data_IF_163298166724
#
_entry.id   IF_163298166724
#
_cell.length_a   1.000
_cell.length_b   1.000
_cell.length_c   1.000
_cell.angle_alpha   90.00
_cell.angle_beta   90.00
_cell.angle_gamma   90.00
#
_symmetry.space_group_name_H-M   'P 1'
#
loop_
_entity.id
_entity.type
_entity.pdbx_description
1 polymer ?
#
# COMPACT_ATOMS: atom_id res chain seq x y z
N UNK A 1 -5.35 11.59 -0.92
CA UNK A 1 -6.68 10.70 -0.49
C UNK A 1 -6.51 11.08 1.24
N UNK A 2 -7.72 11.45 1.77
CA UNK A 2 -8.19 11.89 3.23
C UNK A 2 -8.89 11.21 3.68
N UNK A 3 -8.81 10.24 4.71
CA UNK A 3 -9.38 9.34 5.66
C UNK A 3 -9.34 9.12 6.80
N UNK A 4 -10.33 9.48 7.56
CA UNK A 4 -10.57 9.39 9.51
C UNK A 4 -9.81 7.79 9.75
N UNK A 5 -8.70 7.84 10.84
CA UNK A 5 -8.38 6.62 11.40
C UNK A 5 -9.45 5.91 12.16
N UNK A 6 -10.25 4.95 11.58
CA UNK A 6 -11.50 3.97 12.25
C UNK A 6 -11.62 2.66 11.87
N UNK A 7 -11.93 1.66 12.30
CA UNK A 7 -12.20 0.39 12.46
C UNK A 7 -13.52 0.49 11.26
N UNK A 8 -14.55 1.72 11.11
CA UNK A 8 -15.69 1.45 10.09
C UNK A 8 -15.02 1.71 8.84
N UNK A 9 -13.89 2.76 8.47
CA UNK A 9 -13.36 3.21 7.22
C UNK A 9 -11.93 2.35 6.75
N UNK A 10 -12.64 0.91 7.10
CA UNK A 10 -11.75 -0.01 6.53
C UNK A 10 -10.77 -0.58 7.02
N UNK A 11 -9.93 0.58 8.31
CA UNK A 11 -8.17 1.13 8.57
C UNK A 11 -7.97 -0.21 9.79
N UNK A 12 -7.21 -0.15 9.95
CA UNK A 12 -6.73 -1.15 11.14
C UNK A 12 -5.58 -0.34 11.64
N UNK A 13 -5.64 -0.45 13.16
CA UNK A 13 -4.79 0.31 13.97
C UNK A 13 -3.65 -0.95 14.32
N UNK A 14 -2.39 -0.14 13.97
CA UNK A 14 -1.29 -1.16 14.12
C UNK A 14 -1.06 -1.15 15.91
N UNK A 15 -0.74 -2.29 15.98
CA UNK A 15 -0.48 -2.48 17.65
C UNK A 15 0.06 -3.95 17.76
N UNK A 16 0.54 -4.27 19.07
CA UNK A 16 1.50 -5.72 18.82
C UNK A 16 0.61 -6.96 18.46
N UNK A 17 -1.16 -6.53 19.54
CA UNK A 17 -2.00 -7.53 19.24
C UNK A 17 -2.24 -7.76 17.32
N UNK A 18 -2.36 -6.90 17.02
CA UNK A 18 -2.79 -6.79 15.48
C UNK A 18 -1.82 -7.79 14.63
N UNK A 19 -0.65 -7.08 15.05
CA UNK A 19 0.42 -7.56 14.37
C UNK A 19 1.08 -9.07 14.69
N UNK A 20 0.88 -9.72 15.79
CA UNK A 20 0.49 -10.88 15.88
C UNK A 20 -0.39 -11.65 15.10
N UNK A 21 -1.85 -11.43 15.03
CA UNK A 21 -2.84 -12.32 14.10
C UNK A 21 -2.65 -11.84 12.94
N UNK A 22 -1.78 -10.88 12.53
CA UNK A 22 -1.57 -10.35 11.23
C UNK A 22 -1.35 -11.93 10.18
N UNK A 23 -2.03 -11.88 9.09
CA UNK A 23 -1.52 -13.06 8.15
C UNK A 23 0.04 -12.66 7.78
N UNK A 24 0.79 -13.83 7.07
CA UNK A 24 1.84 -13.62 6.85
C UNK A 24 2.33 -12.85 5.85
N UNK A 25 1.50 -13.58 4.90
CA UNK A 25 1.45 -12.50 3.59
C UNK A 25 1.74 -11.29 3.36
N UNK A 26 0.04 -10.54 4.20
CA UNK A 26 0.36 -9.94 4.69
C UNK A 26 1.28 -8.73 5.37
N UNK A 27 1.53 -9.52 6.71
CA UNK A 27 2.96 -8.29 7.04
C UNK A 27 4.09 -8.79 5.90
N UNK A 28 4.66 -9.55 5.20
CA UNK A 28 5.57 -9.69 4.29
C UNK A 28 5.42 -8.76 3.32
N UNK A 29 4.16 -8.19 3.01
CA UNK A 29 4.18 -7.17 1.83
C UNK A 29 4.26 -5.80 3.04
N UNK A 30 3.73 -5.93 3.59
CA UNK A 30 4.19 -4.83 4.83
C UNK A 30 5.32 -4.04 4.78
N UNK A 31 5.64 -5.07 5.57
CA UNK A 31 7.30 -4.82 5.62
C UNK A 31 8.72 -4.70 4.34
N UNK A 32 7.82 -5.36 3.62
CA UNK A 32 8.89 -4.21 2.26
C UNK A 32 8.28 -3.49 1.80
N UNK A 33 7.19 -3.12 1.96
CA UNK A 33 6.70 -1.65 1.27
C UNK A 33 7.11 -0.93 2.50
N UNK A 34 7.26 -0.65 3.93
CA UNK A 34 7.92 0.36 4.81
C UNK A 34 9.16 0.46 4.49
N UNK A 35 9.45 -0.46 4.50
CA UNK A 35 11.15 -0.53 3.87
C UNK A 35 11.66 0.27 2.52
N UNK A 36 10.89 0.01 1.61
CA UNK A 36 11.13 0.64 0.67
C UNK A 36 10.69 2.05 0.13
N UNK A 37 9.33 2.32 1.02
CA UNK A 37 8.83 3.71 1.35
C UNK A 37 9.99 4.53 2.23
N UNK A 38 10.72 4.02 3.62
CA UNK A 38 11.50 4.40 3.65
C UNK A 38 12.57 5.34 2.90
N UNK A 39 13.32 4.30 2.41
CA UNK A 39 14.31 4.61 1.27
C UNK A 39 13.85 5.31 0.56
N UNK A 40 12.47 5.92 -0.50
CA UNK A 40 12.29 6.37 -1.12
C UNK A 40 11.90 7.73 -0.47
N UNK A 41 11.62 7.97 0.84
CA UNK A 41 11.45 9.09 1.81
C UNK A 41 13.35 9.84 2.04
N UNK A 42 13.67 8.91 2.11
CA UNK A 42 15.16 9.50 2.93
C UNK A 42 15.84 10.36 1.43
N UNK A 43 15.47 9.61 0.12
CA UNK A 43 16.31 9.46 -1.28
C UNK A 43 15.89 10.65 -1.91
N UNK A 44 14.23 10.92 -2.06
CA UNK A 44 13.53 11.81 -2.75
C UNK A 44 12.68 12.54 -2.27
N UNK A 45 12.66 12.73 -0.75
CA UNK A 45 12.06 13.21 0.16
C UNK A 45 9.91 13.21 -0.25
N UNK A 46 9.83 12.41 -1.26
CA UNK A 46 8.54 12.04 -1.69
C UNK A 46 8.20 10.50 -1.61
N UNK A 47 7.28 9.84 -1.54
CA UNK A 47 6.86 8.49 -1.92
C UNK A 47 5.83 8.40 -3.12
N UNK A 48 6.68 8.04 -4.41
CA UNK A 48 5.58 7.92 -5.22
C UNK A 48 5.13 6.86 -5.16
N UNK A 49 4.24 6.96 -6.25
CA UNK A 49 3.22 5.40 -5.48
C UNK A 49 4.00 4.56 -6.32
N UNK A 50 3.86 3.27 -5.33
CA UNK A 50 4.11 1.93 -5.80
C UNK A 50 3.87 0.72 -5.31
N UNK A 51 3.72 -0.44 -5.79
CA UNK A 51 3.07 -1.51 -5.22
C UNK A 51 4.06 -2.73 -4.75
N UNK A 52 3.77 -3.59 -4.14
CA UNK A 52 4.25 -4.98 -3.91
C UNK A 52 3.69 -6.02 -4.06
N UNK A 53 4.42 -7.39 -4.75
CA UNK A 53 3.09 -8.52 -4.52
C UNK A 53 4.33 -9.67 -3.96
N UNK A 54 3.07 -10.77 -3.83
CA UNK A 54 3.71 -12.21 -3.84
C UNK A 54 3.37 -12.88 -4.73
N UNK A 55 4.71 -13.89 -5.43
CA UNK A 55 4.51 -14.32 -6.52
C UNK A 55 4.17 -16.08 -5.55
N UNK A 56 3.78 -16.74 -6.86
CA UNK A 56 3.24 -18.69 -6.77
C UNK A 56 4.08 -19.19 -5.68
N UNK A 57 5.43 -18.65 -5.36
CA UNK A 57 6.43 -19.34 -4.68
C UNK A 57 6.45 -18.62 -3.16
N UNK A 58 5.75 -17.82 -3.31
CA UNK A 58 5.90 -17.06 -2.10
C UNK A 58 6.54 -15.79 -1.71
N UNK A 59 7.19 -15.63 -2.77
CA UNK A 59 8.39 -14.16 -2.71
C UNK A 59 7.48 -13.05 -3.18
N UNK A 60 7.88 -12.07 -2.14
CA UNK A 60 7.61 -10.85 -2.47
C UNK A 60 8.54 -9.96 -3.86
N UNK A 61 7.87 -9.38 -4.29
CA UNK A 61 8.71 -8.47 -5.55
C UNK A 61 8.02 -6.89 -5.63
N UNK A 62 9.00 -5.89 -5.53
CA UNK A 62 8.63 -4.74 -5.91
C UNK A 62 7.95 -4.84 -7.45
N UNK A 63 6.91 -3.46 -7.46
CA UNK A 63 6.19 -3.21 -8.38
C UNK A 63 6.17 -2.12 -9.16
N UNK A 64 6.97 -1.12 -9.73
CA UNK A 64 7.30 0.47 -9.80
C UNK A 64 6.55 0.67 -11.05
N UNK A 65 5.96 1.97 -11.03
CA UNK A 65 5.33 2.47 -12.46
C UNK A 65 6.47 2.92 -13.17
N UNK A 66 6.55 2.65 -14.58
CA UNK A 66 7.75 3.26 -15.42
C UNK A 66 7.05 4.21 -15.93
N UNK A 67 8.22 5.42 -16.03
CA UNK A 67 8.16 6.89 -16.16
C UNK A 67 8.89 6.42 -17.31
N UNK A 68 8.07 7.00 -18.65
CA UNK A 68 8.77 6.67 -20.24
C UNK A 68 9.09 8.29 -20.54
N UNK A 69 8.38 9.23 -19.83
CA UNK A 69 8.62 10.57 -20.50
C UNK A 69 8.80 11.23 -19.14
N UNK A 70 10.12 12.04 -18.66
CA UNK A 70 10.35 12.68 -17.40
C UNK A 70 9.78 13.90 -17.21
N UNK A 71 9.37 14.57 -18.60
CA UNK A 71 8.78 15.62 -18.80
C UNK A 71 7.70 16.07 -18.64
N UNK A 72 7.08 14.70 -18.63
CA UNK A 72 5.13 14.20 -18.24
C UNK A 72 5.15 13.20 -17.50
N UNK A 73 5.55 13.29 -15.81
CA UNK A 73 5.44 12.69 -14.98
C UNK A 73 3.72 12.53 -14.51
N UNK A 74 3.31 11.31 -14.71
CA UNK A 74 1.71 10.89 -13.92
C UNK A 74 1.70 11.57 -13.07
N UNK A 75 -0.11 11.52 -12.62
CA UNK A 75 -0.01 12.12 -10.94
C UNK A 75 -0.27 11.14 -10.24
N UNK A 76 -0.25 10.76 -8.79
CA UNK A 76 -0.42 9.90 -7.83
C UNK A 76 -1.46 9.11 -8.56
N UNK A 77 -2.67 9.80 -8.72
CA UNK A 77 -3.84 8.94 -9.49
C UNK A 77 -4.09 7.67 -10.16
N UNK A 78 -3.58 8.81 -11.04
CA UNK A 78 -2.75 8.09 -12.38
C UNK A 78 -2.43 6.53 -12.20
N UNK A 79 -1.14 7.01 -11.18
CA UNK A 79 -0.37 5.66 -11.33
C UNK A 79 -1.24 4.88 -10.05
N UNK A 80 -1.74 5.23 -9.11
CA UNK A 80 -2.32 4.38 -8.45
C UNK A 80 -3.33 3.35 -9.45
N UNK A 81 -3.90 4.13 -10.18
CA UNK A 81 -5.07 3.40 -11.13
C UNK A 81 -4.25 2.12 -11.81
N UNK A 82 -3.39 2.51 -12.38
CA UNK A 82 -2.29 1.61 -13.70
C UNK A 82 -2.25 0.99 -12.54
N UNK A 83 -1.61 0.71 -12.11
CA UNK A 83 -1.03 -0.07 -10.76
C UNK A 83 -1.68 -0.81 -10.23
N UNK A 84 -3.03 -0.88 -9.92
CA UNK A 84 -4.49 -1.40 -9.36
C UNK A 84 -5.13 -2.32 -10.25
N UNK A 85 -4.87 -1.81 -11.69
CA UNK A 85 -5.41 -2.48 -12.71
C UNK A 85 -4.70 -3.67 -12.72
N UNK A 86 -3.44 -3.00 -13.30
CA UNK A 86 -2.04 -4.34 -13.15
C UNK A 86 -2.28 -5.63 -12.71
N UNK A 87 -2.06 -5.19 -11.26
CA UNK A 87 -2.39 -6.15 -10.28
C UNK A 87 -3.28 -7.15 -10.49
N UNK A 88 -4.94 -6.08 -10.51
CA UNK A 88 -6.17 -7.46 -10.53
C UNK A 88 -5.99 -7.97 -12.03
N UNK A 89 -5.78 -7.40 -12.50
CA UNK A 89 -5.19 -8.23 -13.93
C UNK A 89 -4.49 -10.20 -14.19
N UNK A 90 -3.58 -9.48 -12.98
CA UNK A 90 -2.42 -10.71 -12.96
C UNK A 90 -3.04 -11.28 -11.64
N UNK A 91 -3.79 -11.09 -10.65
CA UNK A 91 -4.54 -11.73 -9.75
C UNK A 91 -5.52 -12.85 -10.76
N UNK A 92 -6.16 -12.55 -11.20
CA UNK A 92 -7.19 -13.07 -11.88
C UNK A 92 -6.36 -13.88 -12.72
N UNK A 93 -5.02 -13.83 -13.93
CA UNK A 93 -4.38 -15.36 -14.18
C UNK A 93 -3.75 -16.25 -13.48
N UNK A 94 -3.76 -15.67 -12.04
CA UNK A 94 -2.93 -16.59 -10.98
C UNK A 94 -1.41 -16.70 -11.19
N UNK A 95 -1.41 -15.33 -11.27
CA UNK A 95 0.44 -14.79 -11.49
C UNK A 95 0.89 -14.28 -10.06
N UNK A 96 -0.10 -13.22 -9.30
CA UNK A 96 -0.22 -13.23 -8.25
C UNK A 96 -0.85 -13.52 -6.92
N UNK A 97 -0.73 -14.10 -5.88
CA UNK A 97 -1.22 -14.39 -5.02
C UNK A 97 -1.87 -13.33 -3.95
N UNK A 98 -1.12 -11.98 -3.88
CA UNK A 98 -1.57 -11.10 -2.95
C UNK A 98 -0.48 -10.15 -3.60
N UNK A 99 -1.02 -8.74 -3.33
CA UNK A 99 -0.60 -7.29 -3.76
C UNK A 99 -0.81 -6.47 -2.37
N UNK A 100 0.13 -5.17 -2.51
CA UNK A 100 -0.45 -3.94 -1.65
C UNK A 100 -0.05 -2.69 -2.70
N UNK A 101 -0.26 -1.72 -2.71
CA UNK A 101 -0.31 -0.72 -3.05
C UNK A 101 -0.49 0.84 -1.89
N UNK A 102 1.37 1.37 -2.20
CA UNK A 102 1.53 2.00 -0.90
C UNK A 102 1.38 3.05 -1.86
N UNK A 103 1.39 4.55 -1.05
CA UNK A 103 1.38 5.51 -1.37
C UNK A 103 1.05 6.60 -0.29
N UNK A 104 1.51 8.35 -0.14
CA UNK A 104 1.10 8.74 0.82
C UNK A 104 -0.14 9.32 1.05
N UNK A 105 -1.09 9.45 2.23
CA UNK A 105 -2.26 9.83 2.31
C UNK A 105 -2.15 10.91 3.40
N UNK A 106 -3.04 11.71 3.67
CA UNK A 106 -3.65 12.69 4.91
C UNK A 106 -4.25 12.11 5.73
N UNK A 107 -4.63 11.95 7.01
CA UNK A 107 -5.53 11.43 7.37
C UNK A 107 -5.54 12.34 9.10
N UNK A 108 -6.87 12.30 9.00
CA UNK A 108 -7.76 13.25 10.09
C UNK A 108 -8.22 12.22 11.63
N UNK A 109 -7.79 11.82 12.27
CA UNK A 109 -8.20 11.65 13.52
C UNK A 109 -9.18 11.98 13.84
N UNK A 110 -10.00 13.59 13.71
CA UNK A 110 -11.29 13.84 14.07
C UNK A 110 -11.36 14.93 13.16
N UNK A 111 -12.60 15.66 13.34
CA UNK A 111 -12.88 16.62 12.05
C UNK A 111 -12.42 18.04 12.74
N UNK A 112 -11.99 18.00 14.21
CA UNK A 112 -11.39 19.43 14.69
C UNK A 112 -9.84 19.51 14.45
N UNK A 113 -9.18 17.70 14.21
CA UNK A 113 -7.99 18.21 14.06
C UNK A 113 -7.25 18.69 12.51
N UNK A 114 -5.86 18.65 12.82
CA UNK A 114 -4.93 18.73 11.47
C UNK A 114 -4.95 17.60 10.68
N UNK A 115 -4.42 17.49 9.69
CA UNK A 115 -4.54 16.00 8.97
C UNK A 115 -2.89 15.92 9.46
N UNK A 116 -2.87 14.61 9.70
CA UNK A 116 -1.48 13.84 9.86
C UNK A 116 -1.15 13.20 8.01
N UNK A 117 -0.20 13.72 7.61
CA UNK A 117 0.36 12.75 6.78
C UNK A 117 1.04 11.32 7.32
N UNK A 118 1.00 10.52 6.28
CA UNK A 118 1.34 8.90 6.45
C UNK A 118 1.13 8.74 5.21
N UNK A 119 1.97 7.30 5.56
CA UNK A 119 2.17 5.70 4.45
C UNK A 119 1.14 5.09 4.51
N UNK A 120 0.34 5.18 3.29
CA UNK A 120 -1.26 4.45 3.46
C UNK A 120 -0.60 3.16 2.23
N UNK A 121 -0.64 1.86 2.85
CA UNK A 121 -0.62 0.24 2.21
C UNK A 121 -2.10 -0.19 2.55
N UNK A 122 -2.60 -0.35 0.96
CA UNK A 122 -4.01 -0.73 0.79
C UNK A 122 -3.53 -1.93 0.23
N UNK A 123 -3.71 -3.08 0.81
CA UNK A 123 -3.61 -4.67 1.26
C UNK A 123 -4.55 -6.03 0.35
N UNK A 124 -4.47 -6.18 -1.12
CA UNK A 124 -5.35 -7.32 -1.22
C UNK A 124 -4.54 -8.43 -1.04
N UNK A 125 -5.39 -9.18 -0.07
CA UNK A 125 -4.76 -10.96 -0.46
C UNK A 125 -6.13 -11.60 0.24
N UNK A 126 -6.68 -12.26 -0.96
CA UNK A 126 -7.67 -13.14 -0.67
C UNK A 126 -8.06 -14.38 0.08
N UNK A 127 -6.95 -14.25 0.72
CA UNK A 127 -6.81 -15.04 2.44
C UNK A 127 -7.00 -14.80 3.46
N UNK A 128 -6.86 -13.27 3.72
CA UNK A 128 -7.39 -12.54 4.58
C UNK A 128 -8.57 -11.18 4.72
N UNK A 129 -9.78 -11.94 5.00
CA UNK A 129 -10.92 -11.28 5.15
C UNK A 129 -11.08 -10.47 6.30
N UNK A 130 -9.73 -9.82 6.74
CA UNK A 130 -9.71 -8.50 7.35
C UNK A 130 -9.70 -7.63 6.33
N UNK A 131 -9.39 -6.04 7.49
CA UNK A 131 -9.75 -4.91 6.54
C UNK A 131 -8.24 -4.44 5.86
N UNK A 132 -7.84 -4.03 4.72
CA UNK A 132 -7.43 -4.53 4.02
C UNK A 132 -6.39 -3.46 4.17
N UNK A 133 -6.79 -1.96 4.74
CA UNK A 133 -6.09 -0.47 4.00
C UNK A 133 -5.60 -0.44 5.74
N UNK A 134 -4.04 0.10 5.71
CA UNK A 134 -2.82 0.52 6.66
C UNK A 134 -2.46 1.88 7.02
N UNK A 135 -2.33 2.34 8.14
CA UNK A 135 -1.57 3.94 7.53
C UNK A 135 -0.53 3.39 8.88
N UNK A 136 0.52 4.25 8.40
CA UNK A 136 1.87 4.10 9.12
C UNK A 136 2.65 5.77 9.32
#
# INVERSE_FOLDING_TARGET
MRRKLSRKDGVRNINIENLQNMDKITQNIIDHSLEYASELLNDTKQCYPFGAFIDRKGQVHPLEFEIEDKRNIPNNETVRDALTKYCEEETKLGRMLAYGLTYEASVSLSEDESPIETIAIDIVNPNDTELPLYYF
#
